data_IF_457735118222
#
_entry.id   IF_457735118222
#
_cell.length_a   1.000
_cell.length_b   1.000
_cell.length_c   1.000
_cell.angle_alpha   90.00
_cell.angle_beta   90.00
_cell.angle_gamma   90.00
#
_symmetry.space_group_name_H-M   'P 1'
#
loop_
_entity.id
_entity.type
_entity.pdbx_description
1 polymer ?
#
# COMPACT_ATOMS: atom_id res chain seq x y z
N UNK A 1 -0.74 10.48 3.17
CA UNK A 1 -2.10 9.80 2.40
C UNK A 1 -3.62 9.70 3.41
N UNK A 2 -3.76 9.72 4.80
CA UNK A 2 -4.06 9.30 5.81
C UNK A 2 -4.79 10.91 6.11
N UNK A 3 -3.70 12.56 6.07
CA UNK A 3 -4.90 13.65 6.17
C UNK A 3 -5.85 13.73 4.74
N UNK A 4 -5.65 13.09 4.17
CA UNK A 4 -6.70 13.47 2.36
C UNK A 4 -7.70 12.63 2.68
N UNK A 5 -7.95 11.32 3.39
CA UNK A 5 -8.87 10.46 3.45
C UNK A 5 -9.86 11.38 4.27
N UNK A 6 -9.02 12.00 5.52
CA UNK A 6 -10.12 12.33 6.62
C UNK A 6 -10.65 14.16 5.58
N UNK A 7 -9.74 14.98 5.26
CA UNK A 7 -10.42 15.89 4.84
C UNK A 7 -11.40 15.52 3.62
N UNK A 8 -11.14 14.56 2.64
CA UNK A 8 -12.16 14.55 1.70
C UNK A 8 -13.73 13.85 2.18
N UNK A 9 -13.33 12.50 3.51
CA UNK A 9 -14.82 12.90 4.30
C UNK A 9 -15.38 13.62 4.80
N UNK A 10 -14.92 14.37 5.87
CA UNK A 10 -15.20 15.83 6.35
C UNK A 10 -15.65 16.22 5.40
N UNK A 11 -15.17 16.82 3.85
CA UNK A 11 -16.00 17.84 3.20
C UNK A 11 -17.04 17.07 2.16
N UNK A 12 -16.99 15.75 1.95
CA UNK A 12 -18.24 15.34 1.38
C UNK A 12 -19.47 15.29 1.90
N UNK A 13 -18.99 15.24 3.55
CA UNK A 13 -20.44 14.57 4.31
C UNK A 13 -20.96 16.18 4.58
N UNK A 14 -20.18 17.42 4.50
CA UNK A 14 -20.86 18.46 4.63
C UNK A 14 -21.48 19.56 3.48
N UNK A 15 -21.41 18.62 2.25
CA UNK A 15 -21.56 18.80 1.35
C UNK A 15 -20.58 20.10 0.47
N UNK A 16 -19.59 20.62 0.81
CA UNK A 16 -18.98 21.45 0.61
C UNK A 16 -18.62 21.76 -1.09
N UNK A 17 -18.20 22.90 -1.49
CA UNK A 17 -17.91 22.83 -2.58
C UNK A 17 -16.92 22.30 -3.04
N UNK A 18 -16.95 21.58 -4.68
CA UNK A 18 -16.18 20.03 -4.94
C UNK A 18 -14.81 20.53 -5.02
N UNK A 19 -14.13 21.67 -4.59
CA UNK A 19 -13.07 22.13 -4.64
C UNK A 19 -12.57 21.20 -3.52
N UNK A 20 -12.94 21.42 -2.60
CA UNK A 20 -12.45 21.10 -1.23
C UNK A 20 -12.11 19.32 -1.01
N UNK A 21 -13.38 18.53 -1.42
CA UNK A 21 -13.17 17.14 -1.63
C UNK A 21 -12.17 16.61 -2.30
N UNK A 22 -11.88 17.62 -3.76
CA UNK A 22 -10.65 17.37 -4.63
C UNK A 22 -9.54 17.45 -4.35
N UNK A 23 -9.29 18.64 -3.17
CA UNK A 23 -8.01 18.72 -2.75
C UNK A 23 -7.59 17.47 -1.94
N UNK A 24 -8.21 16.95 -1.09
CA UNK A 24 -8.62 15.88 -0.46
C UNK A 24 -7.94 14.65 -0.75
N UNK A 25 -8.45 14.37 -2.04
CA UNK A 25 -8.52 12.93 -2.94
C UNK A 25 -7.08 13.51 -3.77
N UNK A 26 -6.58 14.61 -3.76
CA UNK A 26 -5.35 14.71 -4.63
C UNK A 26 -4.18 14.53 -3.63
N UNK A 27 -4.47 15.01 -2.01
CA UNK A 27 -3.21 15.12 -1.34
C UNK A 27 -3.33 13.03 -0.79
N UNK A 28 -4.42 12.48 -0.97
CA UNK A 28 -4.44 10.85 -0.83
C UNK A 28 -3.93 10.15 -1.88
N UNK A 29 -4.03 10.77 -3.27
CA UNK A 29 -3.60 10.07 -4.17
C UNK A 29 -2.15 10.03 -4.25
N UNK A 30 -1.57 11.31 -4.18
CA UNK A 30 0.53 11.69 -3.96
C UNK A 30 0.54 10.80 -3.23
N UNK A 31 0.33 10.95 -1.91
CA UNK A 31 0.78 10.39 -0.87
C UNK A 31 0.77 8.84 -1.60
N UNK A 32 -0.17 8.32 -1.46
CA UNK A 32 -0.69 6.83 -2.34
C UNK A 32 0.58 6.30 -3.26
N UNK A 33 0.51 6.98 -4.09
CA UNK A 33 1.72 7.29 -5.10
C UNK A 33 3.20 6.85 -4.97
N UNK A 34 3.37 8.07 -3.94
CA UNK A 34 4.94 8.52 -3.81
C UNK A 34 5.22 6.92 -2.71
N UNK A 35 4.93 6.71 -1.90
CA UNK A 35 4.91 5.44 -1.10
C UNK A 35 4.87 4.21 -2.06
N UNK A 36 4.20 4.42 -3.16
CA UNK A 36 3.98 2.76 -3.47
C UNK A 36 5.31 2.72 -5.11
N UNK A 37 5.84 3.99 -5.21
CA UNK A 37 7.04 3.97 -6.41
C UNK A 37 8.08 3.76 -5.31
N UNK A 38 8.28 4.33 -4.44
CA UNK A 38 9.53 3.82 -3.55
C UNK A 38 9.47 2.17 -2.80
N UNK A 39 8.45 2.06 -2.71
CA UNK A 39 7.96 0.34 -2.43
C UNK A 39 8.81 -0.44 -3.77
N UNK A 40 8.33 0.33 -4.72
CA UNK A 40 8.79 -0.21 -6.80
C UNK A 40 10.30 -0.78 -6.83
N UNK A 41 10.39 0.79 -6.27
CA UNK A 41 12.07 1.13 -6.22
C UNK A 41 13.06 0.07 -5.83
N UNK A 42 12.95 0.16 -4.71
CA UNK A 42 13.12 -0.52 -3.33
C UNK A 42 13.22 -2.58 -3.99
N UNK A 43 12.30 -2.99 -4.81
CA UNK A 43 11.89 -4.18 -4.96
C UNK A 43 12.83 -4.76 -6.00
N UNK A 44 13.14 -3.14 -6.94
CA UNK A 44 14.07 -3.67 -8.11
C UNK A 44 15.01 -3.52 -7.50
N UNK A 45 15.88 -3.08 -6.80
CA UNK A 45 17.11 -2.77 -6.38
C UNK A 45 17.64 -3.96 -5.54
N UNK A 46 16.39 -4.37 -4.93
CA UNK A 46 16.45 -5.64 -4.09
C UNK A 46 16.79 -7.03 -4.28
N UNK A 47 15.84 -6.97 -5.64
CA UNK A 47 16.07 -8.49 -6.24
C UNK A 47 15.97 -8.07 -8.10
N UNK A 48 17.38 -7.67 -8.09
CA UNK A 48 18.01 -7.28 -9.97
C UNK A 48 17.28 -8.71 -10.82
N UNK A 49 17.60 -9.75 -10.12
CA UNK A 49 17.93 -11.18 -11.09
C UNK A 49 16.21 -11.80 -11.24
N UNK A 50 15.36 -11.50 -10.27
CA UNK A 50 14.18 -11.88 -10.52
C UNK A 50 12.86 -11.02 -10.22
N UNK A 51 13.06 -9.74 -10.54
CA UNK A 51 12.04 -8.32 -10.53
C UNK A 51 10.88 -9.09 -11.22
N UNK A 52 11.14 -9.34 -12.17
CA UNK A 52 9.83 -10.26 -12.72
C UNK A 52 8.42 -10.86 -11.74
N UNK A 53 9.17 -12.21 -11.63
CA UNK A 53 8.52 -13.16 -10.70
C UNK A 53 8.48 -12.49 -9.24
N UNK A 54 8.79 -11.54 -9.00
CA UNK A 54 8.74 -11.03 -7.23
C UNK A 54 8.09 -10.38 -7.94
N UNK A 55 7.72 -9.49 -8.66
CA UNK A 55 6.31 -8.41 -8.93
C UNK A 55 5.15 -9.21 -9.26
N UNK A 56 5.29 -10.30 -9.57
CA UNK A 56 3.75 -11.41 -10.53
C UNK A 56 3.64 -11.34 -8.93
N UNK A 57 4.06 -12.23 -7.76
CA UNK A 57 3.87 -12.63 -6.32
C UNK A 57 3.18 -11.39 -5.75
N UNK A 58 3.93 -9.72 -5.45
CA UNK A 58 3.08 -8.85 -4.91
C UNK A 58 1.61 -8.39 -5.71
N UNK A 59 1.32 -8.36 -6.94
CA UNK A 59 0.47 -7.88 -7.61
C UNK A 59 -0.36 -8.84 -7.18
N UNK A 60 -0.26 -10.35 -7.29
CA UNK A 60 -1.15 -10.91 -7.01
C UNK A 60 -1.71 -10.45 -5.19
N UNK A 61 -0.84 -10.83 -4.72
CA UNK A 61 -2.01 -10.34 -3.56
C UNK A 61 -2.20 -9.01 -3.32
N UNK A 62 -1.34 -8.00 -3.57
CA UNK A 62 -2.11 -6.59 -3.90
C UNK A 62 -3.96 -6.65 -4.57
N UNK A 63 -4.14 -7.53 -5.55
CA UNK A 63 -5.20 -8.01 -6.12
C UNK A 63 -6.27 -8.77 -5.32
N UNK A 64 -5.72 -9.79 -4.80
CA UNK A 64 -6.86 -10.26 -3.82
C UNK A 64 -7.05 -9.91 -2.66
N UNK A 65 -6.24 -8.88 -2.23
CA UNK A 65 -6.79 -8.51 -0.57
C UNK A 65 -7.93 -7.01 -1.01
N UNK A 66 -6.97 -6.56 -2.57
CA UNK A 66 -8.58 -5.52 -3.22
C UNK A 66 -9.63 -5.62 -3.51
N UNK A 67 -10.15 -7.30 -3.53
CA UNK A 67 -11.29 -7.80 -3.73
C UNK A 67 -12.12 -7.57 -2.65
N UNK A 68 -11.87 -7.40 -1.64
CA UNK A 68 -12.38 -7.36 -0.05
C UNK A 68 -13.20 -5.71 0.35
N UNK A 69 -11.97 -4.69 -0.22
CA UNK A 69 -12.38 -3.08 -0.73
C UNK A 69 -14.25 -3.34 -0.42
N UNK A 70 -14.51 -3.25 -1.85
CA UNK A 70 -15.70 -3.20 -2.38
C UNK A 70 -16.96 -3.88 -1.65
N UNK A 71 -16.76 -5.14 -0.88
CA UNK A 71 -17.93 -5.83 -0.22
C UNK A 71 -17.82 -5.20 1.46
N UNK A 72 -16.65 -4.21 1.57
CA UNK A 72 -17.09 -4.05 3.20
C UNK A 72 -17.73 -2.63 2.89
N UNK A 73 -18.11 -1.95 1.56
CA UNK A 73 -18.20 -0.06 1.63
C UNK A 73 -19.72 0.07 1.83
N UNK A 74 -20.56 -1.67 1.85
CA UNK A 74 -21.96 -1.47 1.81
C UNK A 74 -22.44 -1.63 3.53
N UNK A 75 -21.96 -2.72 4.17
CA UNK A 75 -21.97 -2.68 5.54
C UNK A 75 -21.39 -2.03 6.12
N UNK A 76 -20.56 -0.88 6.17
CA UNK A 76 -19.98 0.59 6.63
C UNK A 76 -21.03 1.33 6.60
N UNK A 77 -21.20 1.76 5.16
CA UNK A 77 -22.20 3.09 4.91
C UNK A 77 -23.37 2.72 5.61
N UNK A 78 -24.42 1.35 6.07
CA UNK A 78 -25.28 1.24 6.96
C UNK A 78 -25.07 1.13 7.92
N UNK A 79 -23.53 0.92 8.31
CA UNK A 79 -23.34 1.12 9.69
C UNK A 79 -23.31 2.44 10.47
N UNK A 80 -22.94 3.59 9.67
CA UNK A 80 -22.41 5.03 9.99
C UNK A 80 -22.42 5.70 9.13
N UNK A 81 -22.37 6.97 9.15
CA UNK A 81 -22.59 8.04 8.27
C UNK A 81 -20.82 8.09 7.81
N UNK A 82 -21.03 8.80 6.09
CA UNK A 82 -20.45 9.14 5.56
C UNK A 82 -18.66 9.93 6.04
N UNK A 83 -18.63 10.78 6.96
CA UNK A 83 -18.06 11.56 7.80
C UNK A 83 -17.29 10.41 8.39
N UNK A 84 -17.79 9.65 9.55
CA UNK A 84 -17.46 8.78 10.49
C UNK A 84 -16.68 7.85 9.64
N UNK A 85 -17.40 7.06 8.71
CA UNK A 85 -16.79 6.02 7.30
C UNK A 85 -15.13 6.71 7.54
N UNK A 86 -14.71 7.82 6.92
CA UNK A 86 -13.69 7.96 6.19
C UNK A 86 -12.54 8.70 7.48
N UNK A 87 -12.96 8.87 8.38
CA UNK A 87 -12.44 9.21 9.84
C UNK A 87 -11.52 8.06 10.20
N UNK A 88 -12.35 7.11 10.53
CA UNK A 88 -11.99 5.43 10.82
C UNK A 88 -10.96 5.20 9.60
N UNK A 89 -11.76 5.27 8.66
CA UNK A 89 -10.45 4.73 7.50
C UNK A 89 -8.73 5.41 7.72
N UNK A 90 -9.29 6.96 7.80
CA UNK A 90 -7.71 7.27 8.25
C UNK A 90 -6.83 7.38 9.10
N UNK A 91 -8.18 6.89 10.23
CA UNK A 91 -7.15 6.04 11.57
C UNK A 91 -6.68 5.12 11.24
N UNK A 92 -7.10 3.91 10.50
CA UNK A 92 -6.44 2.61 10.12
C UNK A 92 -5.59 2.84 9.72
N UNK A 93 -5.40 3.50 8.42
CA UNK A 93 -4.39 3.54 7.39
C UNK A 93 -2.94 4.48 8.28
N UNK A 94 -3.64 5.63 9.43
CA UNK A 94 -2.91 5.98 10.13
C UNK A 94 -1.71 4.86 10.87
N UNK A 95 -2.56 4.12 11.40
CA UNK A 95 -2.04 3.38 12.33
C UNK A 95 -1.07 2.29 11.16
N UNK A 96 -1.83 1.49 10.04
CA UNK A 96 -0.94 1.04 9.50
C UNK A 96 0.43 1.52 8.95
N UNK A 97 -0.01 2.64 8.72
CA UNK A 97 1.79 3.78 8.22
C UNK A 97 2.80 3.91 9.53
N UNK A 98 2.19 3.86 10.87
CA UNK A 98 2.73 4.04 12.59
C UNK A 98 3.49 2.22 12.42
N UNK A 99 2.95 0.87 11.81
CA UNK A 99 3.94 -0.36 12.14
C UNK A 99 4.37 -0.10 11.14
N UNK A 100 4.64 0.48 9.99
CA UNK A 100 5.59 0.50 8.66
C UNK A 100 7.06 1.49 9.57
N UNK A 101 6.88 2.11 10.46
CA UNK A 101 8.18 3.08 10.76
C UNK A 101 8.93 1.68 11.85
N UNK A 102 8.86 1.39 12.42
CA UNK A 102 9.71 0.08 13.26
C UNK A 102 10.24 -1.09 11.96
N UNK A 103 9.26 -1.19 11.31
CA UNK A 103 9.78 -2.18 9.75
C UNK A 103 11.20 -0.97 9.05
N UNK A 104 10.91 0.18 9.25
CA UNK A 104 12.09 0.90 8.20
C UNK A 104 13.89 0.76 9.19
N UNK A 105 13.20 1.18 10.63
CA UNK A 105 14.44 1.37 10.98
C UNK A 105 14.76 -0.02 11.24
N UNK A 106 14.31 -1.13 11.55
CA UNK A 106 14.48 -2.94 11.38
C UNK A 106 14.76 -3.67 10.15
N UNK A 107 14.32 -3.27 9.31
CA UNK A 107 14.32 -3.70 7.77
C UNK A 107 16.07 -3.78 7.24
N UNK A 108 16.72 -2.71 7.60
CA UNK A 108 18.19 -3.71 7.13
C UNK A 108 18.69 -4.67 8.13
N UNK A 109 18.03 -5.28 9.45
CA UNK A 109 18.43 -6.34 9.82
C UNK A 109 17.61 -7.84 8.64
N UNK A 110 16.33 -7.19 8.88
CA UNK A 110 15.51 -8.28 8.11
C UNK A 110 16.01 -8.54 6.64
N UNK A 111 16.43 -7.47 5.72
CA UNK A 111 17.46 -7.59 4.17
C UNK A 111 18.27 -8.63 4.89
N UNK A 112 19.51 -8.54 5.57
CA UNK A 112 20.53 -9.44 6.19
C UNK A 112 19.88 -10.62 6.10
N UNK A 113 19.15 -11.00 6.55
CA UNK A 113 18.77 -12.70 6.81
C UNK A 113 17.81 -13.06 5.83
N UNK A 114 17.50 -12.46 4.80
CA UNK A 114 17.04 -12.67 3.26
C UNK A 114 17.37 -13.25 2.78
N UNK A 115 18.92 -12.74 2.43
CA UNK A 115 19.72 -12.63 1.43
C UNK A 115 20.39 -14.27 1.23
N UNK A 116 20.72 -15.16 2.09
CA UNK A 116 21.15 -16.70 1.76
C UNK A 116 19.92 -17.17 1.30
N UNK A 117 18.86 -16.82 1.04
CA UNK A 117 17.75 -17.54 0.54
C UNK A 117 17.41 -16.84 -0.77
N UNK A 118 17.79 -15.80 -1.01
CA UNK A 118 17.92 -15.40 -2.12
C UNK A 118 19.14 -15.25 -3.12
N UNK A 119 20.17 -15.69 -3.06
CA UNK A 119 20.66 -16.16 -3.61
C UNK A 119 21.03 -17.86 -4.32
N UNK A 120 20.51 -18.69 -3.08
CA UNK A 120 20.01 -19.99 -3.86
C UNK A 120 18.67 -19.95 -4.46
N UNK A 121 17.92 -18.70 -4.54
CA UNK A 121 16.85 -18.88 -5.63
C UNK A 121 17.36 -18.61 -7.27
N UNK A 122 18.03 -17.33 -7.21
CA UNK A 122 18.26 -16.80 -7.94
C UNK A 122 19.38 -17.80 -8.99
N UNK A 123 20.12 -18.43 -8.61
CA UNK A 123 21.13 -19.80 -9.19
C UNK A 123 19.80 -20.50 -9.83
N UNK A 124 18.63 -21.00 -9.08
CA UNK A 124 17.90 -22.13 -9.53
C UNK A 124 17.26 -21.38 -10.83
N UNK A 125 16.75 -19.89 -10.41
CA UNK A 125 16.18 -19.48 -11.84
C UNK A 125 17.23 -19.15 -13.13
N UNK A 126 18.30 -18.74 -12.91
CA UNK A 126 19.56 -18.84 -14.01
C UNK A 126 19.96 -20.68 -14.41
N UNK A 127 20.11 -21.49 -13.82
CA UNK A 127 20.24 -23.15 -13.96
C UNK A 127 18.96 -23.22 -15.26
N UNK A 128 17.58 -22.80 -15.14
CA UNK A 128 16.32 -23.01 -15.43
C UNK A 128 16.47 -22.47 -16.77
N UNK A 129 16.80 -20.98 -16.72
CA UNK A 129 16.76 -20.58 -18.17
C UNK A 129 17.64 -20.83 -18.78
N UNK A 130 18.96 -21.66 -18.23
CA UNK A 130 20.49 -22.01 -19.13
C UNK A 130 20.03 -23.61 -19.45
N UNK A 131 18.83 -24.50 -19.79
CA UNK A 131 18.24 -26.05 -19.96
C UNK A 131 17.07 -25.46 -21.09
#
# INVERSE_FOLDING_TARGET
MSAGLVIFGVTADRGMHFIFPSIGSGLFAFGFNAISDINFTLVIDCFPNTVAQTFVVIDFFRNAISIGGPFSITPWLEAMSVSAMFITAGLICMGIHLFAIPLTIWGKNSRARIAPHYYRLADRVATAAAS
#
